data_IF_948883679058
#
_entry.id   IF_948883679058
#
_cell.length_a   1.000
_cell.length_b   1.000
_cell.length_c   1.000
_cell.angle_alpha   90.00
_cell.angle_beta   90.00
_cell.angle_gamma   90.00
#
_symmetry.space_group_name_H-M   'P 1'
#
loop_
_entity.id
_entity.type
_entity.pdbx_description
1 polymer ?
#
# COMPACT_ATOMS: atom_id res chain seq x y z
N UNK A 1 13.67 10.25 1.12
CA UNK A 1 13.34 9.78 -0.33
C UNK A 1 11.81 9.30 -0.43
N UNK A 2 11.47 8.40 0.47
CA UNK A 2 9.96 8.29 0.85
C UNK A 2 9.43 9.54 1.58
N UNK A 3 9.39 10.24 2.08
CA UNK A 3 8.91 11.52 2.85
C UNK A 3 8.63 12.85 1.43
N UNK A 4 9.93 12.62 0.69
CA UNK A 4 9.44 13.41 -0.57
C UNK A 4 8.40 12.72 -1.24
N UNK A 5 8.06 11.86 -1.52
CA UNK A 5 7.20 11.42 -1.83
C UNK A 5 5.77 11.89 -1.10
N UNK A 6 5.30 11.69 -0.12
CA UNK A 6 4.49 12.58 0.58
C UNK A 6 4.11 13.66 -0.02
N UNK A 7 5.78 14.70 0.54
CA UNK A 7 5.70 16.10 0.24
C UNK A 7 4.53 16.06 -1.37
N UNK A 8 5.05 15.23 -2.36
CA UNK A 8 4.65 15.26 -3.64
C UNK A 8 2.60 15.09 -3.88
N UNK A 9 2.48 14.41 -2.95
CA UNK A 9 1.11 14.11 -2.82
C UNK A 9 0.22 15.05 -2.09
N UNK A 10 1.32 15.57 -1.45
CA UNK A 10 -0.04 16.64 -0.10
C UNK A 10 0.06 18.43 -1.13
N UNK A 11 1.64 18.29 -1.95
CA UNK A 11 1.51 19.00 -3.03
C UNK A 11 0.35 19.19 -4.01
N UNK A 12 -0.12 17.98 -4.79
CA UNK A 12 -0.63 17.28 -5.37
C UNK A 12 -2.17 17.90 -5.26
N UNK A 13 -2.42 17.36 -3.82
CA UNK A 13 -3.69 18.29 -3.13
C UNK A 13 -4.01 19.26 -3.16
N UNK A 14 -3.24 19.98 -2.87
CA UNK A 14 -3.21 21.40 -2.54
C UNK A 14 -3.49 22.17 -3.62
N UNK A 15 -2.36 22.05 -5.15
CA UNK A 15 -1.80 22.44 -6.01
C UNK A 15 -2.27 21.81 -7.71
N UNK A 16 -2.98 20.64 -7.88
CA UNK A 16 -3.06 19.66 -8.83
C UNK A 16 -4.56 20.00 -9.18
N UNK A 17 -4.75 20.71 -10.54
CA UNK A 17 -6.09 20.46 -10.84
C UNK A 17 -6.63 19.59 -11.82
N UNK A 18 -5.85 18.69 -11.82
CA UNK A 18 -6.03 17.37 -12.27
C UNK A 18 -6.67 16.26 -10.98
N UNK A 19 -5.90 16.49 -10.14
CA UNK A 19 -6.25 15.54 -8.76
C UNK A 19 -7.46 16.05 -8.54
N UNK A 20 -7.30 17.21 -8.20
CA UNK A 20 -9.14 18.27 -7.58
C UNK A 20 -10.26 17.25 -8.54
N UNK A 21 -10.05 16.61 -9.79
CA UNK A 21 -11.20 16.30 -10.76
C UNK A 21 -11.39 14.54 -10.33
N UNK A 22 -10.70 13.76 -10.02
CA UNK A 22 -10.53 12.73 -9.95
C UNK A 22 -11.28 12.15 -8.70
N UNK A 23 -12.25 11.33 -8.99
CA UNK A 23 -12.89 10.51 -7.46
C UNK A 23 -11.95 9.49 -7.03
N UNK A 24 -12.10 8.80 -5.48
CA UNK A 24 -11.52 7.73 -5.46
C UNK A 24 -11.91 6.59 -6.36
N UNK A 25 -12.30 6.30 -6.71
CA UNK A 25 -13.03 5.13 -7.69
C UNK A 25 -12.32 5.25 -9.01
N UNK A 26 -11.81 6.32 -9.45
CA UNK A 26 -11.00 6.91 -11.12
C UNK A 26 -9.73 6.31 -10.52
N UNK A 27 -9.18 7.07 -9.19
CA UNK A 27 -7.73 6.26 -9.00
C UNK A 27 -7.52 5.20 -8.19
N UNK A 28 -8.45 4.45 -8.02
CA UNK A 28 -8.30 3.10 -8.09
C UNK A 28 -8.38 1.74 -9.29
N UNK A 29 -9.09 2.62 -10.21
CA UNK A 29 -8.51 2.22 -11.82
C UNK A 29 -7.39 2.07 -12.23
N UNK A 30 -6.74 3.70 -12.04
CA UNK A 30 -5.66 4.10 -12.20
C UNK A 30 -4.41 2.62 -11.64
N UNK A 31 -4.80 2.45 -10.19
CA UNK A 31 -3.65 2.01 -9.38
C UNK A 31 -4.21 0.61 -10.07
N UNK A 32 -4.92 0.00 -10.35
CA UNK A 32 -5.47 -1.46 -10.97
C UNK A 32 -4.36 -1.79 -12.24
N UNK A 33 -4.54 -0.47 -13.44
CA UNK A 33 -3.38 -0.72 -14.38
C UNK A 33 -2.10 -0.83 -14.03
N UNK A 34 -1.67 0.34 -12.61
CA UNK A 34 -0.43 -0.02 -12.21
C UNK A 34 0.08 -1.77 -11.85
N UNK A 35 -0.93 -2.43 -11.14
CA UNK A 35 -0.60 -3.62 -10.85
C UNK A 35 -0.82 -4.42 -11.78
N UNK A 36 -1.04 -4.32 -13.07
CA UNK A 36 -1.25 -5.46 -14.51
C UNK A 36 0.18 -4.69 -15.11
N UNK A 37 0.76 -3.49 -15.06
CA UNK A 37 1.92 -2.89 -15.70
C UNK A 37 3.48 -3.61 -14.66
N UNK A 38 3.38 -4.25 -13.50
CA UNK A 38 4.17 -4.14 -12.58
C UNK A 38 4.43 -5.99 -13.11
N UNK A 39 2.96 -6.63 -13.19
CA UNK A 39 2.77 -7.83 -13.95
C UNK A 39 3.79 -8.51 -15.04
N UNK A 40 3.47 -7.29 -16.16
CA UNK A 40 3.72 -7.13 -17.06
C UNK A 40 5.57 -7.66 -17.56
N UNK A 41 5.51 -6.79 -16.50
CA UNK A 41 7.26 -6.09 -16.03
C UNK A 41 7.96 -7.27 -15.95
N UNK A 42 7.43 -8.23 -14.69
CA UNK A 42 7.86 -9.38 -14.29
C UNK A 42 7.98 -10.49 -15.10
N UNK A 43 6.58 -10.51 -15.54
CA UNK A 43 6.67 -11.79 -16.66
C UNK A 43 8.13 -11.41 -17.89
N UNK A 44 8.12 -10.22 -18.61
CA UNK A 44 9.35 -9.71 -19.73
C UNK A 44 10.46 -10.14 -18.80
N UNK A 45 11.01 -10.16 -17.45
CA UNK A 45 12.31 -9.93 -17.02
C UNK A 45 12.70 -8.68 -16.84
N UNK A 46 12.17 -7.86 -16.96
CA UNK A 46 12.12 -6.22 -17.66
C UNK A 46 13.05 -5.66 -16.04
N UNK A 47 13.71 -5.52 -15.62
CA UNK A 47 14.06 -4.61 -14.60
C UNK A 47 13.97 -3.25 -14.10
N UNK A 48 14.24 -2.82 -15.64
CA UNK A 48 14.23 -1.56 -15.66
C UNK A 48 13.09 -0.75 -15.76
N UNK A 49 11.81 -1.61 -16.13
CA UNK A 49 10.41 -1.44 -16.34
C UNK A 49 10.04 -1.44 -14.90
N UNK A 50 10.38 -2.98 -14.28
CA UNK A 50 9.35 -3.64 -13.08
C UNK A 50 10.90 -2.61 -12.01
N UNK A 51 11.20 -1.23 -11.88
CA UNK A 51 11.66 0.01 -11.13
C UNK A 51 10.79 0.64 -11.51
N UNK A 52 10.59 1.14 -12.58
CA UNK A 52 9.48 2.50 -12.65
C UNK A 52 8.29 1.89 -12.26
N UNK A 53 7.44 0.81 -12.62
CA UNK A 53 5.99 0.32 -12.21
C UNK A 53 6.10 0.06 -11.03
N UNK A 54 7.09 -0.41 -10.05
CA UNK A 54 6.88 -0.47 -8.31
C UNK A 54 6.94 1.10 -7.94
N UNK A 55 7.61 2.00 -8.60
CA UNK A 55 7.39 3.51 -8.12
C UNK A 55 5.98 3.83 -8.50
N UNK A 56 5.26 3.87 -9.49
CA UNK A 56 4.40 4.28 -10.04
C UNK A 56 2.87 3.47 -9.08
N UNK A 57 3.05 1.99 -9.03
CA UNK A 57 2.32 1.49 -8.01
C UNK A 57 2.09 2.21 -6.48
N UNK A 58 3.08 2.72 -6.03
CA UNK A 58 2.98 2.90 -4.34
C UNK A 58 2.53 4.39 -4.64
N UNK A 59 2.89 5.42 -5.85
CA UNK A 59 2.19 7.04 -5.99
C UNK A 59 0.75 6.78 -6.03
N UNK A 60 0.16 5.88 -6.92
CA UNK A 60 -1.20 5.34 -7.26
C UNK A 60 -1.72 4.94 -6.00
N UNK A 61 -0.85 4.04 -5.20
CA UNK A 61 -1.86 3.79 -3.95
C UNK A 61 -1.81 4.71 -3.04
N UNK A 62 -1.04 5.85 -2.68
CA UNK A 62 -1.12 6.58 -1.69
C UNK A 62 -1.90 8.06 -2.30
N UNK A 63 -2.07 8.28 -3.85
CA UNK A 63 -3.51 8.71 -4.12
C UNK A 63 -4.29 8.71 -3.65
N UNK A 64 -4.60 7.19 -3.74
CA UNK A 64 -6.00 6.68 -3.44
C UNK A 64 -5.97 7.17 -1.92
N UNK A 65 -5.00 6.62 -1.10
CA UNK A 65 -4.92 7.32 0.43
C UNK A 65 -5.10 8.97 0.49
N UNK A 66 -4.63 9.68 -0.26
CA UNK A 66 -5.20 11.10 -0.29
C UNK A 66 -6.31 11.55 -0.55
N UNK A 67 -6.92 11.30 -1.34
CA UNK A 67 -7.91 10.84 -1.84
C UNK A 67 -9.06 10.57 -0.85
N UNK A 68 -8.88 9.62 -0.32
CA UNK A 68 -9.69 8.71 0.83
C UNK A 68 -9.48 9.86 2.32
N UNK A 69 -8.64 10.47 2.11
CA UNK A 69 -8.53 11.33 3.28
C UNK A 69 -9.25 13.08 2.98
N UNK A 70 -9.48 13.75 1.57
CA UNK A 70 -10.05 14.83 1.44
C UNK A 70 -11.30 14.00 1.72
N UNK A 71 -12.13 13.28 1.03
CA UNK A 71 -13.27 12.76 0.39
C UNK A 71 -14.52 12.05 1.63
N UNK A 72 -13.93 11.13 2.43
CA UNK A 72 -14.11 10.15 3.72
C UNK A 72 -13.50 10.64 4.95
N UNK A 73 -12.24 11.76 5.12
CA UNK A 73 -11.99 11.71 6.41
C UNK A 73 -10.93 10.57 7.13
N UNK A 74 -10.96 9.84 5.89
CA UNK A 74 -9.73 8.69 6.28
C UNK A 74 -8.19 9.09 6.38
N UNK A 75 -7.82 9.28 7.82
CA UNK A 75 -6.48 9.48 8.35
C UNK A 75 -5.47 8.22 8.02
N UNK A 76 -4.19 9.00 7.31
CA UNK A 76 -3.22 7.78 6.93
C UNK A 76 -2.58 6.96 7.77
N UNK A 77 -2.33 7.80 8.88
CA UNK A 77 -1.32 7.47 10.00
C UNK A 77 -2.26 6.28 10.45
N UNK A 78 -3.42 6.63 11.05
CA UNK A 78 -4.41 5.72 11.80
C UNK A 78 -4.98 4.61 10.69
N UNK A 79 -4.77 4.43 9.72
CA UNK A 79 -5.11 3.24 8.69
C UNK A 79 -3.73 2.36 8.33
N UNK A 80 -2.19 3.22 8.88
CA UNK A 80 -1.45 2.74 8.59
C UNK A 80 -1.41 1.69 10.33
N UNK A 81 -1.73 2.91 11.52
CA UNK A 81 -1.47 2.24 12.58
C UNK A 81 -2.48 0.75 12.74
N UNK A 82 -4.03 1.13 11.83
CA UNK A 82 -4.52 -0.14 12.20
C UNK A 82 -3.72 -1.45 11.47
N UNK A 83 -2.85 -1.27 10.58
CA UNK A 83 -2.41 -2.47 9.69
C UNK A 83 -1.04 -2.79 10.64
N UNK A 84 -0.58 -1.98 10.61
CA UNK A 84 0.70 -2.35 11.32
C UNK A 84 -0.07 -2.89 13.01
N UNK A 85 -0.83 -2.68 13.86
CA UNK A 85 -1.47 -3.66 15.24
C UNK A 85 -2.24 -5.18 14.64
N UNK A 86 -2.58 -4.61 13.65
CA UNK A 86 -3.41 -6.20 12.42
C UNK A 86 -2.06 -7.26 12.74
N UNK A 87 -1.22 -6.73 11.73
CA UNK A 87 0.04 -7.64 11.85
C UNK A 87 0.77 -8.17 12.57
N UNK A 88 1.12 -6.98 13.18
CA UNK A 88 1.99 -7.74 14.70
C UNK A 88 0.94 -8.68 15.50
N UNK A 89 -0.30 -8.58 15.41
CA UNK A 89 -1.07 -9.47 16.13
C UNK A 89 -1.30 -10.88 15.27
N UNK A 90 -1.28 -10.68 14.07
CA UNK A 90 -1.56 -11.71 13.45
C UNK A 90 -0.31 -12.37 13.02
N UNK A 91 0.92 -11.98 13.31
CA UNK A 91 2.41 -12.40 12.47
C UNK A 91 3.37 -12.22 13.90
N UNK A 92 2.80 -12.38 15.01
CA UNK A 92 3.82 -12.24 16.22
C UNK A 92 5.49 -12.85 16.21
N UNK A 93 5.62 -14.13 15.40
CA UNK A 93 7.24 -14.46 14.99
C UNK A 93 7.88 -13.38 14.82
N UNK A 94 7.23 -11.92 13.73
CA UNK A 94 8.21 -11.06 13.22
C UNK A 94 9.02 -10.22 14.24
N UNK A 95 8.63 -10.63 15.47
CA UNK A 95 9.29 -9.98 16.58
C UNK A 95 10.06 -11.09 17.96
N UNK A 96 10.00 -12.69 17.38
CA UNK A 96 10.54 -13.40 17.77
C UNK A 96 12.21 -13.45 17.86
N UNK A 97 12.58 -13.87 18.36
CA UNK A 97 14.63 -14.11 18.38
C UNK A 97 14.33 -15.22 17.46
N UNK A 98 13.88 -16.03 17.85
CA UNK A 98 13.93 -17.75 17.55
C UNK A 98 12.87 -17.70 15.70
N UNK A 99 13.67 -17.93 14.68
CA UNK A 99 12.87 -18.46 13.58
C UNK A 99 11.83 -19.44 14.03
N UNK A 100 10.63 -19.88 13.25
CA UNK A 100 9.73 -21.12 13.25
C UNK A 100 9.49 -21.35 11.88
N UNK A 101 8.70 -22.94 12.19
CA UNK A 101 8.47 -23.08 10.53
C UNK A 101 7.51 -22.10 9.98
N UNK A 102 7.08 -22.73 8.98
CA UNK A 102 6.53 -22.38 8.06
C UNK A 102 4.48 -23.21 8.62
N UNK A 103 5.17 -24.25 8.83
CA UNK A 103 3.89 -24.58 9.31
C UNK A 103 3.20 -24.56 10.53
N UNK A 104 3.93 -23.77 11.66
CA UNK A 104 3.80 -23.46 12.97
C UNK A 104 3.29 -21.80 12.74
N UNK A 105 3.67 -20.77 11.57
CA UNK A 105 3.29 -19.85 11.28
C UNK A 105 2.32 -19.72 10.73
N UNK A 106 1.83 -20.79 9.83
CA UNK A 106 0.46 -20.78 9.45
C UNK A 106 -0.71 -21.52 10.72
N UNK A 107 -0.33 -22.31 11.78
CA UNK A 107 -1.18 -22.69 12.75
C UNK A 107 -1.33 -21.06 13.37
N UNK A 108 -0.80 -20.70 13.67
CA UNK A 108 -0.21 -19.08 14.69
C UNK A 108 -1.35 -18.37 13.46
N UNK A 109 -1.17 -18.30 12.70
CA UNK A 109 -2.06 -16.89 11.81
C UNK A 109 -3.51 -17.59 12.11
N UNK A 110 -3.52 -18.83 11.99
CA UNK A 110 -5.08 -19.11 11.38
C UNK A 110 -5.92 -18.71 12.80
N UNK A 111 -5.35 -19.41 14.04
CA UNK A 111 -5.77 -19.18 15.55
C UNK A 111 -6.10 -17.26 15.32
N UNK A 112 -5.03 -16.66 15.27
CA UNK A 112 -5.09 -15.47 15.19
C UNK A 112 -6.17 -14.47 14.66
N UNK A 113 -6.56 -15.00 13.22
CA UNK A 113 -7.16 -14.90 12.52
C UNK A 113 -8.73 -14.97 13.21
N UNK A 114 -9.45 -15.65 13.65
CA UNK A 114 -10.34 -16.30 14.38
C UNK A 114 -10.83 -15.01 15.53
N UNK A 115 -9.67 -14.21 16.25
CA UNK A 115 -10.02 -13.13 17.40
C UNK A 115 -10.22 -11.79 16.56
N UNK A 116 -10.41 -11.70 15.30
CA UNK A 116 -11.27 -10.36 14.79
C UNK A 116 -12.25 -10.31 14.23
#
# INVERSE_FOLDING_TARGET
MVERLLEIIERSLRKCPWLEKQSIETLLEALASEIEEVAEAVKKNDLANLEEEIGDLIYDALLVAAVAQRDYGIDLESAIQKVVEKISHRKPWLFWEEKISLEEAEKIWKERKKKI
#
